data_IF_344732054777
#
_entry.id   IF_344732054777
#
_cell.length_a   1.000
_cell.length_b   1.000
_cell.length_c   1.000
_cell.angle_alpha   90.00
_cell.angle_beta   90.00
_cell.angle_gamma   90.00
#
_symmetry.space_group_name_H-M   'P 1'
#
loop_
_entity.id
_entity.type
_entity.pdbx_description
1 polymer ?
#
# COMPACT_ATOMS: atom_id res chain seq x y z
N UNK A 1 8.22 13.24 -70.49
CA UNK A 1 7.32 12.53 -69.40
C UNK A 1 7.89 11.39 -68.86
N UNK A 2 8.29 10.78 -67.63
CA UNK A 2 7.13 10.79 -66.53
C UNK A 2 8.19 10.49 -65.58
N UNK A 3 7.76 11.59 -64.54
CA UNK A 3 8.47 11.88 -63.09
C UNK A 3 7.20 11.06 -62.37
N UNK A 4 8.00 9.75 -61.54
CA UNK A 4 7.18 8.94 -61.11
C UNK A 4 6.39 9.76 -60.21
N UNK A 5 4.60 8.94 -60.22
CA UNK A 5 3.80 9.50 -58.72
C UNK A 5 4.49 9.23 -57.39
N UNK A 6 5.09 9.89 -57.23
CA UNK A 6 5.67 9.88 -55.40
C UNK A 6 4.33 9.37 -54.61
N UNK A 7 4.69 8.15 -53.95
CA UNK A 7 3.92 7.90 -52.98
C UNK A 7 3.16 8.38 -52.02
N UNK A 8 1.45 8.09 -52.37
CA UNK A 8 0.53 8.70 -50.67
C UNK A 8 0.16 7.62 -50.33
N UNK A 9 0.73 6.22 -50.43
CA UNK A 9 0.75 5.57 -49.67
C UNK A 9 0.73 5.25 -47.92
N UNK A 10 2.47 6.60 -48.13
CA UNK A 10 2.80 6.26 -46.71
C UNK A 10 3.08 7.22 -45.49
N UNK A 11 1.96 8.57 -45.95
CA UNK A 11 1.56 8.84 -44.76
C UNK A 11 0.56 8.54 -43.78
N UNK A 12 -0.16 7.51 -44.21
CA UNK A 12 -1.15 6.85 -42.93
C UNK A 12 -0.17 5.49 -42.26
N UNK A 13 0.88 5.09 -42.99
CA UNK A 13 1.71 3.89 -42.46
C UNK A 13 2.36 4.88 -41.20
N UNK A 14 3.09 5.77 -41.59
CA UNK A 14 4.10 6.92 -40.61
C UNK A 14 3.48 7.39 -39.34
N UNK A 15 1.49 7.47 -39.65
CA UNK A 15 0.94 8.03 -38.36
C UNK A 15 0.99 6.88 -37.20
N UNK A 16 0.28 5.70 -38.16
CA UNK A 16 -0.02 4.33 -37.34
C UNK A 16 1.25 3.75 -36.26
N UNK A 17 2.77 3.84 -37.18
CA UNK A 17 3.89 3.80 -36.54
C UNK A 17 4.31 4.60 -34.88
N UNK A 18 3.72 6.23 -35.63
CA UNK A 18 4.28 6.92 -34.65
C UNK A 18 3.06 7.13 -33.10
N UNK A 19 1.83 6.46 -33.85
CA UNK A 19 1.07 6.16 -32.67
C UNK A 19 1.24 5.01 -31.57
N UNK A 20 1.56 4.03 -33.03
CA UNK A 20 2.01 2.73 -31.90
C UNK A 20 3.57 2.79 -31.02
N UNK A 21 3.95 3.52 -31.27
CA UNK A 21 5.72 4.44 -30.35
C UNK A 21 4.69 4.59 -28.98
N UNK A 22 3.84 5.83 -29.26
CA UNK A 22 3.40 6.28 -27.93
C UNK A 22 2.29 4.92 -27.30
N UNK A 23 1.75 3.80 -27.70
CA UNK A 23 1.52 3.07 -26.76
C UNK A 23 2.35 2.29 -26.12
N UNK A 24 4.01 2.22 -26.60
CA UNK A 24 4.86 1.29 -26.00
C UNK A 24 5.55 2.66 -24.79
N UNK A 25 4.97 3.79 -25.35
CA UNK A 25 5.92 4.19 -24.40
C UNK A 25 5.18 4.69 -22.96
N UNK A 26 4.06 4.28 -22.97
CA UNK A 26 3.46 4.62 -21.33
C UNK A 26 3.69 3.05 -20.36
N UNK A 27 3.86 1.69 -21.65
CA UNK A 27 3.83 0.63 -20.25
C UNK A 27 5.15 0.35 -20.07
N UNK A 28 6.10 0.69 -20.15
CA UNK A 28 7.05 0.65 -19.71
C UNK A 28 7.36 2.31 -18.62
N UNK A 29 7.07 2.74 -18.90
CA UNK A 29 7.26 4.16 -17.92
C UNK A 29 6.33 4.17 -16.79
N UNK A 30 5.15 2.96 -16.87
CA UNK A 30 4.24 3.08 -15.71
C UNK A 30 4.45 1.88 -14.66
N UNK A 31 5.32 0.83 -14.65
CA UNK A 31 5.67 -0.15 -14.01
C UNK A 31 6.39 -0.20 -12.86
N UNK A 32 7.62 0.73 -12.61
CA UNK A 32 7.86 0.73 -11.49
C UNK A 32 8.98 1.93 -11.14
N UNK A 33 8.33 2.41 -10.52
CA UNK A 33 8.93 3.74 -9.46
C UNK A 33 9.81 2.97 -8.32
N UNK A 34 10.85 2.44 -8.47
CA UNK A 34 11.55 1.33 -8.07
C UNK A 34 12.05 2.37 -6.51
N UNK A 35 11.48 2.80 -5.74
CA UNK A 35 12.72 3.47 -4.69
C UNK A 35 13.65 3.59 -4.80
N UNK A 36 14.62 4.95 -5.11
CA UNK A 36 15.84 4.95 -4.38
C UNK A 36 16.27 5.12 -3.71
N UNK A 37 16.04 3.79 -2.70
CA UNK A 37 16.59 4.38 -1.06
C UNK A 37 17.85 4.41 -1.47
N UNK A 38 17.87 6.33 -1.25
CA UNK A 38 19.21 6.84 -0.65
C UNK A 38 20.30 5.98 0.08
N UNK A 39 21.21 5.98 0.26
CA UNK A 39 22.19 4.61 1.10
C UNK A 39 22.52 5.59 2.79
N UNK A 40 21.99 6.68 2.80
CA UNK A 40 22.58 7.85 3.82
C UNK A 40 21.25 7.83 4.83
N UNK A 41 20.22 7.32 4.65
CA UNK A 41 18.55 7.23 5.27
C UNK A 41 19.04 6.38 6.77
N UNK A 42 18.60 7.10 7.64
CA UNK A 42 18.33 6.11 9.18
C UNK A 42 17.32 5.73 8.81
N UNK A 43 17.47 3.94 8.15
CA UNK A 43 16.53 3.28 7.35
C UNK A 43 15.47 2.53 8.55
N UNK A 44 14.65 3.56 8.72
CA UNK A 44 13.56 3.59 9.72
C UNK A 44 12.44 2.13 9.15
N UNK A 45 12.38 1.32 9.73
CA UNK A 45 11.68 0.08 9.18
C UNK A 45 10.09 0.32 9.70
N UNK A 46 9.50 0.36 8.82
CA UNK A 46 7.82 0.44 9.05
C UNK A 46 6.91 -0.74 8.77
N UNK A 47 6.38 -1.48 10.06
CA UNK A 47 5.39 -2.61 10.26
C UNK A 47 4.49 -2.08 9.76
N UNK A 48 3.29 -2.56 9.06
CA UNK A 48 2.14 -2.77 8.49
C UNK A 48 1.27 -4.09 8.94
N UNK A 49 0.83 -3.94 10.45
CA UNK A 49 -0.13 -4.83 10.74
C UNK A 49 -1.58 -4.36 10.80
N UNK A 50 -2.29 -5.77 10.76
CA UNK A 50 -3.83 -5.69 10.55
C UNK A 50 -4.21 -6.92 11.39
N UNK A 51 -4.86 -6.28 12.71
CA UNK A 51 -5.29 -6.85 13.97
C UNK A 51 -6.77 -7.13 13.85
N UNK A 52 -7.82 -8.16 14.47
CA UNK A 52 -8.51 -8.22 15.48
C UNK A 52 -8.78 -8.03 16.52
N UNK A 53 -9.03 -6.91 17.16
CA UNK A 53 -9.65 -6.75 18.60
C UNK A 53 -10.89 -7.10 19.21
N UNK A 54 -10.95 -8.13 20.15
CA UNK A 54 -11.87 -8.18 20.73
C UNK A 54 -12.01 -7.42 22.00
N UNK A 55 -13.57 -7.18 22.49
CA UNK A 55 -13.61 -6.37 23.81
C UNK A 55 -13.15 -7.74 25.11
N UNK A 56 -12.42 -7.09 26.06
CA UNK A 56 -12.33 -7.74 27.19
C UNK A 56 -13.26 -7.87 28.28
N UNK A 57 -13.01 -8.38 29.67
CA UNK A 57 -13.68 -8.39 30.84
C UNK A 57 -12.68 -6.89 31.75
N UNK A 58 -11.80 -6.77 31.24
CA UNK A 58 -10.68 -6.31 31.84
C UNK A 58 -10.74 -4.78 32.01
N UNK A 59 -10.44 -3.66 33.18
CA UNK A 59 -10.35 -2.67 32.82
C UNK A 59 -8.61 -1.97 32.31
N UNK A 60 -8.64 -1.28 31.39
CA UNK A 60 -7.09 -0.16 30.68
C UNK A 60 -6.41 -0.39 31.50
N UNK A 61 -6.20 -0.44 32.93
CA UNK A 61 -5.50 0.16 33.90
C UNK A 61 -5.26 -0.35 35.68
N UNK A 62 -5.89 -2.15 35.14
CA UNK A 62 -5.77 -3.14 36.16
C UNK A 62 -4.31 -3.91 35.86
N UNK A 63 -4.06 -4.69 37.53
CA UNK A 63 -2.90 -5.36 36.95
C UNK A 63 -3.35 -6.58 36.72
N UNK A 64 -2.12 -7.42 35.78
CA UNK A 64 -2.48 -8.56 35.11
C UNK A 64 -3.61 -8.29 33.55
N UNK A 65 -3.16 -7.35 32.92
CA UNK A 65 -3.56 -7.07 31.90
C UNK A 65 -3.56 -8.31 30.72
N UNK A 66 -2.50 -9.50 30.94
CA UNK A 66 -2.02 -10.43 30.05
C UNK A 66 -3.04 -11.68 30.15
N UNK A 67 -3.41 -11.99 31.42
CA UNK A 67 -4.33 -12.99 31.95
C UNK A 67 -5.99 -12.47 31.40
N UNK A 68 -6.42 -11.44 30.70
CA UNK A 68 -7.62 -10.87 30.44
C UNK A 68 -8.13 -11.75 29.35
N UNK A 69 -9.02 -12.23 29.91
CA UNK A 69 -10.62 -12.80 29.07
C UNK A 69 -11.27 -11.74 28.07
N UNK A 70 -11.91 -12.53 27.22
CA UNK A 70 -12.76 -12.05 25.99
C UNK A 70 -14.15 -11.74 26.99
N UNK A 71 -14.75 -10.95 26.95
CA UNK A 71 -15.69 -10.42 26.98
C UNK A 71 -17.20 -11.49 25.93
N UNK A 72 -17.62 -12.47 26.66
CA UNK A 72 -18.27 -13.22 26.09
C UNK A 72 -19.79 -12.29 26.07
N UNK A 73 -20.39 -12.18 24.26
CA UNK A 73 -21.31 -11.33 24.16
C UNK A 73 -21.96 -11.87 22.99
N UNK A 74 -23.18 -12.13 22.35
CA UNK A 74 -24.02 -12.74 21.36
C UNK A 74 -23.72 -12.00 20.57
N UNK A 75 -23.31 -9.96 20.32
CA UNK A 75 -23.00 -9.33 19.74
C UNK A 75 -21.90 -9.44 18.78
N UNK A 76 -21.82 -9.40 17.86
CA UNK A 76 -20.14 -9.26 17.17
C UNK A 76 -19.63 -7.21 16.97
N UNK A 77 -20.27 -6.67 17.56
CA UNK A 77 -19.97 -5.11 18.10
C UNK A 77 -19.08 -5.23 18.79
N UNK A 78 -18.41 -6.09 19.50
CA UNK A 78 -17.41 -6.61 20.60
C UNK A 78 -15.55 -6.63 19.69
N UNK A 79 -16.14 -7.10 18.47
CA UNK A 79 -14.85 -6.76 17.68
C UNK A 79 -14.62 -5.98 16.84
N UNK A 80 -13.60 -5.46 16.79
CA UNK A 80 -13.23 -4.07 15.77
C UNK A 80 -11.97 -4.68 14.95
N UNK A 81 -11.59 -4.15 13.73
CA UNK A 81 -10.48 -4.89 12.92
C UNK A 81 -9.59 -3.05 12.82
N UNK A 82 -8.21 -3.56 13.17
CA UNK A 82 -7.75 -1.93 13.02
C UNK A 82 -6.63 -2.75 12.04
N UNK A 83 -6.29 -1.48 11.51
CA UNK A 83 -5.11 -1.84 10.52
C UNK A 83 -4.01 -0.58 11.07
N UNK A 84 -2.59 -0.97 11.29
CA UNK A 84 -1.71 -0.20 11.62
C UNK A 84 -0.39 0.02 11.22
N UNK A 85 0.06 1.35 11.47
CA UNK A 85 1.28 1.82 10.60
C UNK A 85 2.32 1.84 11.73
N UNK A 86 3.87 1.44 12.09
CA UNK A 86 4.55 1.60 12.93
C UNK A 86 5.60 1.52 12.60
N UNK A 87 6.72 2.51 12.74
CA UNK A 87 8.12 2.64 12.36
C UNK A 87 8.42 2.49 13.76
N UNK A 88 10.00 2.12 13.67
CA UNK A 88 11.06 2.25 14.48
C UNK A 88 12.20 1.90 13.94
N UNK A 89 13.51 2.64 14.78
CA UNK A 89 14.64 2.45 14.34
C UNK A 89 15.07 0.95 14.74
N UNK A 90 15.76 0.22 13.73
CA UNK A 90 16.27 -1.26 13.96
C UNK A 90 16.81 -1.76 15.55
N UNK A 91 17.90 -0.66 15.91
CA UNK A 91 18.90 -0.72 17.17
C UNK A 91 18.21 -0.35 18.20
N UNK A 92 16.81 0.16 18.19
CA UNK A 92 16.63 0.98 19.12
C UNK A 92 14.78 0.02 19.81
N UNK A 93 14.42 0.40 21.24
CA UNK A 93 13.11 -0.43 21.34
C UNK A 93 12.05 0.97 21.03
N UNK A 94 12.22 2.02 20.52
CA UNK A 94 11.57 3.16 20.31
C UNK A 94 10.52 3.07 18.91
N UNK A 95 9.54 3.17 19.33
CA UNK A 95 8.18 2.63 17.78
C UNK A 95 7.30 4.02 17.83
N UNK A 96 6.91 4.70 16.74
CA UNK A 96 6.39 5.55 16.53
C UNK A 96 5.06 5.31 15.42
N UNK A 97 3.71 5.02 15.89
CA UNK A 97 2.80 5.07 15.63
C UNK A 97 2.38 6.11 14.57
N UNK A 98 2.86 5.95 12.88
CA UNK A 98 2.30 6.58 11.76
C UNK A 98 1.19 6.74 11.75
N UNK A 99 0.22 5.50 11.45
CA UNK A 99 -1.47 5.70 11.16
C UNK A 99 -1.76 4.43 11.78
N UNK A 100 -3.03 4.73 12.03
CA UNK A 100 -4.34 3.62 12.60
C UNK A 100 -5.57 4.01 12.16
N UNK A 101 -6.32 2.76 11.33
CA UNK A 101 -7.67 3.26 11.13
C UNK A 101 -8.42 1.83 11.51
N UNK A 102 -9.48 2.07 12.05
CA UNK A 102 -10.17 0.69 12.88
C UNK A 102 -11.57 0.67 11.92
N UNK A 103 -12.40 -0.33 11.49
CA UNK A 103 -13.97 -0.35 11.19
C UNK A 103 -14.25 -1.54 12.50
N UNK A 104 -15.86 -1.56 12.34
CA UNK A 104 -16.52 -2.61 13.36
C UNK A 104 -16.19 -3.85 12.53
N UNK A 105 -16.00 -4.99 13.08
CA UNK A 105 -15.71 -6.13 12.74
C UNK A 105 -16.84 -6.86 11.16
N UNK A 106 -16.02 -7.71 10.21
CA UNK A 106 -16.50 -8.07 9.43
C UNK A 106 -18.28 -8.60 10.15
N UNK A 107 -19.42 -8.55 9.69
CA UNK A 107 -21.07 -8.97 9.78
C UNK A 107 -20.71 -10.64 9.90
#
# INVERSE_FOLDING_TARGET
MVRPPGRRVLAWAALLLLWGIWLLGTGAWYFQQEQEDDWNETVNMAFFMKLQLGRTKCKKFQDDLDNCRFQESPEPSNIVTCTFNVSTLPWTTEFQLLNKNCSEGPH
#
